data_IF_930107159817
#
_entry.id   IF_930107159817
#
_cell.length_a   1.000
_cell.length_b   1.000
_cell.length_c   1.000
_cell.angle_alpha   90.00
_cell.angle_beta   90.00
_cell.angle_gamma   90.00
#
_symmetry.space_group_name_H-M   'P 1'
#
loop_
_entity.id
_entity.type
_entity.pdbx_description
1 polymer ?
#
# COMPACT_ATOMS: atom_id res chain seq x y z
N UNK A 1 -9.07 11.04 1.45
CA UNK A 1 -9.80 10.03 0.92
C UNK A 1 -9.76 10.06 -0.54
N UNK A 2 -10.27 11.49 -1.15
CA UNK A 2 -10.76 11.58 -2.49
C UNK A 2 -9.51 11.91 -3.29
N UNK A 3 -7.99 12.19 -3.09
CA UNK A 3 -6.97 12.80 -3.54
C UNK A 3 -6.91 11.34 -4.86
N UNK A 4 -6.71 9.82 -4.92
CA UNK A 4 -6.31 9.10 -5.18
C UNK A 4 -7.65 8.60 -6.23
N UNK A 5 -8.70 9.49 -6.55
CA UNK A 5 -9.60 9.02 -7.17
C UNK A 5 -9.35 9.73 -8.86
N UNK A 6 -9.16 9.10 -9.61
CA UNK A 6 -9.28 10.15 -11.05
C UNK A 6 -10.62 10.63 -11.25
N UNK A 7 -10.73 11.57 -11.69
CA UNK A 7 -11.82 12.36 -11.22
C UNK A 7 -13.14 12.86 -10.41
N UNK A 8 -12.92 11.74 -9.00
CA UNK A 8 -13.33 11.15 -8.07
C UNK A 8 -14.32 9.83 -8.28
N UNK A 9 -14.05 9.19 -9.26
CA UNK A 9 -14.49 8.08 -9.70
C UNK A 9 -13.70 6.57 -9.25
N UNK A 10 -12.60 6.58 -9.69
CA UNK A 10 -11.89 5.36 -9.66
C UNK A 10 -10.59 5.71 -9.24
N UNK A 11 -9.91 4.75 -8.61
CA UNK A 11 -9.06 4.58 -7.66
C UNK A 11 -8.05 2.76 -8.50
N UNK A 12 -6.76 2.91 -8.86
CA UNK A 12 -6.13 1.54 -8.97
C UNK A 12 -5.94 1.19 -7.65
N UNK A 13 -5.85 -0.42 -7.31
CA UNK A 13 -5.53 -0.80 -6.45
C UNK A 13 -4.55 -1.91 -6.80
N UNK A 14 -2.96 -1.84 -6.73
CA UNK A 14 -1.80 -2.90 -7.46
C UNK A 14 -1.18 -2.90 -6.21
N UNK A 15 -0.34 -4.42 -6.16
CA UNK A 15 1.06 -4.63 -5.53
C UNK A 15 2.32 -4.22 -5.39
N UNK A 16 3.05 -3.26 -4.87
CA UNK A 16 4.47 -3.13 -5.37
C UNK A 16 5.26 -4.51 -4.38
N UNK A 17 6.63 -4.55 -5.80
CA UNK A 17 7.55 -5.92 -4.65
C UNK A 17 8.45 -5.07 -3.66
N UNK A 18 8.54 -3.73 -4.23
CA UNK A 18 9.86 -2.92 -3.12
C UNK A 18 9.15 -1.87 -3.17
N UNK A 19 9.92 -0.72 -2.39
CA UNK A 19 9.95 1.28 -2.26
C UNK A 19 10.11 1.55 -3.63
N UNK A 20 11.24 0.87 -4.45
CA UNK A 20 11.67 1.51 -5.79
C UNK A 20 10.30 1.74 -6.88
N UNK A 21 9.96 0.44 -6.11
CA UNK A 21 8.20 0.19 -7.69
C UNK A 21 7.32 0.35 -7.27
N UNK A 22 7.10 0.95 -5.57
CA UNK A 22 6.33 1.74 -5.45
C UNK A 22 5.97 3.46 -5.94
N UNK A 23 7.11 3.79 -5.84
CA UNK A 23 7.30 5.23 -6.54
C UNK A 23 7.17 5.04 -8.19
N UNK A 24 7.54 4.13 -8.98
CA UNK A 24 7.35 3.69 -10.53
C UNK A 24 5.50 3.92 -10.48
N UNK A 25 5.43 2.64 -9.76
CA UNK A 25 3.48 2.84 -9.57
C UNK A 25 2.75 4.22 -9.79
N UNK A 26 3.32 4.86 -8.45
CA UNK A 26 2.81 6.33 -8.09
C UNK A 26 2.50 7.16 -8.96
N UNK A 27 4.01 7.25 -9.39
CA UNK A 27 4.33 8.16 -10.63
C UNK A 27 3.30 7.59 -12.25
N UNK A 28 3.44 6.65 -12.65
CA UNK A 28 2.96 5.42 -13.38
C UNK A 28 1.14 5.89 -13.69
N UNK A 29 0.69 6.24 -12.41
CA UNK A 29 -0.52 6.29 -12.09
C UNK A 29 -1.44 7.73 -12.02
N UNK A 30 -0.51 8.31 -12.31
CA UNK A 30 -0.08 9.69 -11.71
C UNK A 30 -0.89 10.54 -10.37
N UNK A 31 -0.67 9.67 -9.32
CA UNK A 31 -1.39 8.91 -7.90
C UNK A 31 -2.41 8.73 -7.91
N UNK A 32 -3.18 8.21 -9.19
CA UNK A 32 -4.82 7.77 -9.02
C UNK A 32 -4.45 6.07 -8.32
N UNK A 33 -3.53 6.00 -7.31
CA UNK A 33 -3.59 4.48 -7.00
C UNK A 33 -3.47 4.38 -5.30
N UNK A 34 -3.75 3.74 -4.81
CA UNK A 34 -3.02 2.55 -3.55
C UNK A 34 -2.61 1.45 -3.68
N UNK A 35 -1.33 1.73 -3.19
CA UNK A 35 0.06 0.46 -4.01
C UNK A 35 0.16 -0.03 -2.01
N UNK A 36 -0.47 -0.98 -2.74
CA UNK A 36 -0.67 -2.59 -1.91
C UNK A 36 0.20 -3.23 -1.58
N UNK A 37 0.38 -3.20 -0.02
CA UNK A 37 2.24 -3.47 0.99
C UNK A 37 1.07 -4.38 2.02
N UNK A 38 1.73 -5.73 1.84
CA UNK A 38 1.11 -7.29 2.43
C UNK A 38 1.78 -7.48 4.18
N UNK A 39 0.94 -7.32 4.95
CA UNK A 39 1.24 -7.42 6.43
C UNK A 39 2.23 -8.95 6.65
N UNK A 40 1.68 -9.72 5.73
CA UNK A 40 2.50 -11.18 6.14
C UNK A 40 3.28 -11.19 4.99
N UNK A 41 4.26 -10.06 4.46
CA UNK A 41 5.63 -10.57 4.04
C UNK A 41 6.55 -9.78 5.93
N UNK A 42 6.38 -9.61 6.93
CA UNK A 42 7.05 -9.28 7.79
C UNK A 42 6.34 -9.80 9.21
N UNK A 43 7.51 -10.06 9.68
CA UNK A 43 7.60 -11.27 10.70
C UNK A 43 6.68 -10.52 11.80
N UNK A 44 6.57 -9.43 12.67
CA UNK A 44 6.32 -8.55 13.17
C UNK A 44 4.95 -6.99 12.63
N UNK A 45 4.04 -6.64 13.66
CA UNK A 45 3.67 -5.58 13.55
C UNK A 45 4.56 -4.48 13.65
N UNK A 46 5.82 -4.06 14.01
CA UNK A 46 6.85 -3.24 14.49
C UNK A 46 7.57 -2.82 12.67
N UNK A 47 8.09 -4.32 12.27
CA UNK A 47 8.48 -4.22 11.39
C UNK A 47 7.87 -3.99 10.01
N UNK A 48 6.48 -4.46 10.10
CA UNK A 48 5.40 -4.20 8.95
C UNK A 48 4.77 -2.20 9.43
N UNK A 49 5.01 -1.75 10.45
CA UNK A 49 4.65 -0.10 10.41
C UNK A 49 5.37 0.40 9.91
N UNK A 50 7.16 0.03 9.88
CA UNK A 50 8.17 0.35 9.54
C UNK A 50 8.51 0.66 8.76
N UNK A 51 7.96 -0.60 7.65
CA UNK A 51 8.26 -0.59 6.10
C UNK A 51 6.81 0.21 6.00
N UNK A 52 5.54 0.31 5.97
CA UNK A 52 4.28 0.79 5.43
C UNK A 52 4.67 2.14 5.61
N UNK A 53 5.48 2.72 6.87
CA UNK A 53 5.41 4.59 6.88
C UNK A 53 6.72 5.09 6.04
N UNK A 54 7.50 3.58 5.53
CA UNK A 54 8.90 4.27 4.43
C UNK A 54 8.17 4.13 3.13
N UNK A 55 7.21 3.41 2.91
CA UNK A 55 6.66 3.36 2.05
C UNK A 55 5.64 4.95 1.56
N UNK A 56 4.89 4.66 2.57
CA UNK A 56 4.46 6.16 2.66
C UNK A 56 4.61 7.76 2.70
N UNK A 57 5.91 7.55 2.93
CA UNK A 57 6.99 9.17 2.62
C UNK A 57 7.25 9.21 1.24
N UNK A 58 7.32 8.06 0.74
CA UNK A 58 8.06 8.12 -1.02
C UNK A 58 6.17 8.08 -1.88
N UNK A 59 5.04 7.94 -1.48
CA UNK A 59 4.26 8.02 -2.39
C UNK A 59 3.12 8.66 -1.69
N UNK A 60 3.16 9.50 -0.90
CA UNK A 60 2.32 10.62 0.28
C UNK A 60 1.34 9.75 0.74
N UNK A 61 1.63 8.38 1.02
CA UNK A 61 0.70 7.77 2.10
C UNK A 61 -0.25 6.87 1.51
N UNK A 62 0.07 6.89 0.04
CA UNK A 62 -1.18 6.25 -0.76
C UNK A 62 -1.01 4.80 -0.62
N UNK A 63 -0.40 4.23 0.61
CA UNK A 63 -0.32 2.42 0.71
C UNK A 63 -1.87 1.77 0.90
N UNK A 64 -2.09 0.90 0.17
CA UNK A 64 -3.26 -0.24 0.79
C UNK A 64 -2.45 -1.16 1.89
N UNK A 65 -2.54 -1.31 2.95
CA UNK A 65 -2.47 -2.11 3.80
C UNK A 65 -3.23 -3.41 3.59
N UNK A 66 -2.78 -4.40 3.06
CA UNK A 66 -3.46 -5.70 2.92
C UNK A 66 -2.36 -7.34 3.79
N UNK A 67 -4.09 -7.79 3.86
CA UNK A 67 -4.10 -9.12 4.47
C UNK A 67 -2.11 -9.96 3.74
N UNK A 68 -2.47 -10.24 2.79
CA UNK A 68 -1.90 -11.34 1.88
C UNK A 68 -2.28 -12.50 2.02
N UNK A 69 -2.83 -12.48 0.51
CA UNK A 69 -3.62 -13.76 0.01
C UNK A 69 -4.96 -14.00 0.79
N UNK A 70 -5.11 -13.25 1.00
CA UNK A 70 -6.53 -13.00 1.20
C UNK A 70 -6.86 -14.14 2.65
N UNK A 71 -5.63 -14.14 3.53
CA UNK A 71 -5.12 -14.77 4.36
C UNK A 71 -6.30 -14.12 6.12
N UNK A 72 -7.11 -14.56 6.94
CA UNK A 72 -7.89 -14.07 7.37
C UNK A 72 -6.88 -13.88 9.29
N UNK A 73 -6.00 -14.97 9.58
CA UNK A 73 -5.00 -14.74 10.20
C UNK A 73 -4.83 -13.39 10.73
N UNK A 74 -4.16 -12.74 9.42
CA UNK A 74 -3.58 -11.64 9.54
C UNK A 74 -4.47 -10.03 9.56
N UNK A 75 -6.02 -10.19 9.70
CA UNK A 75 -6.98 -9.58 10.00
C UNK A 75 -6.27 -8.56 11.28
N UNK A 76 -5.96 -9.60 12.45
CA UNK A 76 -5.81 -8.74 13.91
C UNK A 76 -4.34 -7.92 13.47
N UNK A 77 -3.70 -8.18 13.02
CA UNK A 77 -2.74 -7.49 12.35
C UNK A 77 -2.70 -6.11 11.72
N UNK A 78 -3.75 -6.14 10.57
CA UNK A 78 -4.23 -5.37 9.53
C UNK A 78 -5.70 -4.14 10.08
N UNK A 79 -5.96 -4.52 11.20
CA UNK A 79 -7.04 -3.68 11.80
C UNK A 79 -7.06 -3.12 13.05
#
# INVERSE_FOLDING_TARGET
MSQRFYKGRTALNVLAKDIANAKEIYEAAEGYVLVGVLSKDYKTVEEAVTAMKQYGQEIEDAVSIGLGAGDNRQAAIVA
#
